data_IF_969977590918
#
_entry.id   IF_969977590918
#
_cell.length_a   1.000
_cell.length_b   1.000
_cell.length_c   1.000
_cell.angle_alpha   90.00
_cell.angle_beta   90.00
_cell.angle_gamma   90.00
#
_symmetry.space_group_name_H-M   'P 1'
#
loop_
_entity.id
_entity.type
_entity.pdbx_description
1 polymer ?
#
# COMPACT_ATOMS: atom_id res chain seq x y z
N UNK A 1 39.41 54.50 9.07
CA UNK A 1 38.75 54.81 10.34
C UNK A 1 38.10 53.00 11.17
N UNK A 2 38.99 52.10 11.59
CA UNK A 2 38.70 51.43 12.58
C UNK A 2 38.24 49.58 12.03
N UNK A 3 38.65 48.81 12.50
CA UNK A 3 39.25 48.02 13.05
C UNK A 3 38.76 46.34 13.41
N UNK A 4 39.26 45.11 12.81
CA UNK A 4 38.90 44.06 12.79
C UNK A 4 39.21 43.78 14.31
N UNK A 5 38.22 42.61 15.14
CA UNK A 5 39.10 40.96 14.93
C UNK A 5 37.88 39.93 14.54
N UNK A 6 38.22 38.79 14.19
CA UNK A 6 38.88 37.82 14.51
C UNK A 6 38.56 37.23 16.24
N UNK A 7 37.59 35.96 16.33
CA UNK A 7 37.99 35.37 17.23
C UNK A 7 38.25 33.48 16.68
N UNK A 8 38.86 32.72 17.11
CA UNK A 8 39.23 31.79 16.93
C UNK A 8 39.29 31.36 18.57
N UNK A 9 38.85 30.31 18.90
CA UNK A 9 39.41 29.19 20.09
C UNK A 9 38.56 27.73 19.35
N UNK A 10 38.92 26.78 19.64
CA UNK A 10 39.98 26.16 19.90
C UNK A 10 39.11 24.80 20.79
N UNK A 11 38.81 23.89 20.75
CA UNK A 11 39.44 22.29 21.13
C UNK A 11 39.13 22.10 22.86
N UNK A 12 37.90 21.01 22.61
CA UNK A 12 38.34 19.98 23.98
C UNK A 12 38.39 18.85 23.27
N UNK A 13 39.14 17.59 23.44
CA UNK A 13 39.41 16.19 23.83
C UNK A 13 39.22 15.55 24.88
N UNK A 14 38.64 14.63 25.07
CA UNK A 14 39.47 13.20 25.71
C UNK A 14 38.11 12.26 26.23
N UNK A 15 38.38 11.37 25.82
CA UNK A 15 38.74 10.20 27.52
C UNK A 15 37.06 9.09 27.59
N UNK A 16 37.45 7.72 27.05
CA UNK A 16 36.76 6.82 28.05
C UNK A 16 37.40 6.68 29.39
N UNK A 17 36.63 6.34 30.00
CA UNK A 17 37.23 5.17 31.33
C UNK A 17 36.30 4.47 31.81
N UNK A 18 35.96 3.06 31.64
CA UNK A 18 36.58 1.97 32.45
C UNK A 18 35.71 2.08 33.71
N UNK A 19 35.40 0.17 34.00
CA UNK A 19 34.40 0.03 35.29
C UNK A 19 35.49 -0.36 36.38
N UNK A 20 34.61 -0.64 37.60
CA UNK A 20 35.18 -1.21 38.57
C UNK A 20 34.82 -2.13 39.17
N UNK A 21 35.59 -3.33 38.75
CA UNK A 21 35.45 -4.59 39.53
C UNK A 21 36.46 -4.58 40.78
N UNK A 22 35.69 -5.24 41.87
CA UNK A 22 36.70 -5.93 43.38
C UNK A 22 35.35 -6.08 43.99
N UNK A 23 35.58 -7.25 45.18
CA UNK A 23 35.73 -8.46 45.37
C UNK A 23 35.85 -8.69 46.53
N UNK A 24 35.79 -10.25 46.61
CA UNK A 24 35.94 -10.64 48.11
C UNK A 24 34.63 -11.06 48.94
N UNK A 25 34.34 -11.75 49.25
CA UNK A 25 34.58 -13.31 50.03
C UNK A 25 34.38 -13.63 51.16
N UNK A 26 34.13 -15.13 50.96
CA UNK A 26 33.41 -15.20 52.60
C UNK A 26 32.59 -16.22 52.62
N UNK A 27 33.68 -17.67 52.30
CA UNK A 27 32.98 -18.57 53.37
C UNK A 27 32.51 -18.67 54.56
N UNK A 28 31.26 -20.21 54.34
CA UNK A 28 30.66 -20.15 55.89
C UNK A 28 30.06 -21.45 54.99
N UNK A 29 30.68 -22.56 55.74
CA UNK A 29 29.95 -23.81 55.80
C UNK A 29 28.95 -23.92 57.23
N UNK A 30 28.14 -24.32 57.64
CA UNK A 30 28.17 -25.90 58.20
C UNK A 30 27.01 -26.27 58.32
N UNK A 31 26.31 -28.00 57.73
CA UNK A 31 25.75 -28.63 59.06
C UNK A 31 23.91 -28.44 59.01
N UNK A 32 23.60 -29.33 58.24
CA UNK A 32 22.86 -30.90 58.52
C UNK A 32 22.54 -30.79 59.72
N UNK A 33 21.52 -31.10 60.64
CA UNK A 33 20.55 -32.24 61.22
C UNK A 33 19.71 -32.45 61.82
N UNK A 34 19.23 -33.23 62.06
CA UNK A 34 18.15 -33.56 62.63
C UNK A 34 16.54 -33.69 62.81
N UNK A 35 16.05 -34.75 62.24
CA UNK A 35 14.15 -34.96 63.07
C UNK A 35 14.07 -34.99 64.37
N UNK A 36 12.85 -34.91 64.27
CA UNK A 36 12.05 -35.94 65.42
C UNK A 36 10.46 -34.97 65.35
N UNK A 37 9.86 -35.67 64.89
CA UNK A 37 8.69 -36.94 65.69
C UNK A 37 7.34 -36.64 66.57
N UNK A 38 6.43 -36.96 66.79
CA UNK A 38 5.44 -37.41 67.73
C UNK A 38 4.68 -36.10 68.16
N UNK A 39 3.21 -36.13 68.48
CA UNK A 39 2.46 -36.79 68.35
C UNK A 39 1.40 -36.64 68.20
N UNK A 40 -0.09 -37.73 67.90
CA UNK A 40 -1.76 -37.37 67.57
C UNK A 40 -2.15 -37.09 68.95
N UNK A 41 -3.26 -36.44 69.08
CA UNK A 41 -4.64 -37.04 69.51
C UNK A 41 -5.62 -35.56 69.60
N UNK A 42 -6.93 -36.04 68.41
CA UNK A 42 -8.30 -36.37 69.19
C UNK A 42 -9.37 -34.81 69.15
N UNK A 43 -10.44 -34.97 68.33
CA UNK A 43 -11.93 -33.76 69.01
C UNK A 43 -11.60 -33.03 67.62
N UNK A 44 -12.89 -33.41 66.69
CA UNK A 44 -14.02 -33.66 67.01
C UNK A 44 -14.72 -32.49 66.96
N UNK A 45 -15.74 -31.55 65.65
CA UNK A 45 -16.79 -31.19 65.81
C UNK A 45 -17.35 -31.15 64.44
N UNK A 46 -18.38 -31.46 63.63
CA UNK A 46 -19.34 -31.14 62.89
C UNK A 46 -19.25 -29.57 62.73
N UNK A 47 -19.32 -29.36 61.11
CA UNK A 47 -20.04 -28.32 60.53
C UNK A 47 -19.83 -28.29 58.91
N UNK A 48 -20.31 -28.21 58.31
CA UNK A 48 -21.17 -27.91 56.69
C UNK A 48 -20.85 -26.78 55.95
N UNK A 49 -20.61 -27.28 54.75
CA UNK A 49 -20.46 -26.28 53.47
C UNK A 49 -19.14 -26.13 52.57
N UNK A 50 -19.05 -27.14 52.23
CA UNK A 50 -18.39 -26.95 50.96
C UNK A 50 -18.59 -27.73 49.57
N UNK A 51 -19.09 -27.04 49.27
CA UNK A 51 -19.84 -27.84 47.79
C UNK A 51 -19.65 -27.31 46.76
N UNK A 52 -18.75 -26.36 46.29
CA UNK A 52 -18.58 -25.22 45.12
C UNK A 52 -17.76 -25.21 44.62
N UNK A 53 -16.09 -25.40 45.15
CA UNK A 53 -14.98 -25.58 44.76
C UNK A 53 -14.26 -26.80 43.95
N UNK A 54 -15.40 -28.08 44.17
CA UNK A 54 -14.81 -29.07 43.25
C UNK A 54 -15.48 -29.49 42.07
N UNK A 55 -16.23 -29.20 41.49
CA UNK A 55 -17.12 -28.90 39.95
C UNK A 55 -16.45 -28.15 39.10
N UNK A 56 -15.54 -27.05 39.46
CA UNK A 56 -15.23 -26.20 38.36
C UNK A 56 -13.29 -26.48 38.30
N UNK A 57 -12.89 -27.61 38.71
CA UNK A 57 -11.51 -28.27 38.66
C UNK A 57 -12.21 -29.67 37.76
N UNK A 58 -13.15 -30.58 37.53
CA UNK A 58 -13.34 -31.60 37.03
C UNK A 58 -14.20 -31.15 35.17
N UNK A 59 -14.24 -30.21 35.28
CA UNK A 59 -15.02 -29.45 33.54
C UNK A 59 -13.48 -29.13 33.30
N UNK A 60 -12.27 -28.73 33.04
CA UNK A 60 -11.21 -28.24 33.00
C UNK A 60 -10.36 -29.12 32.25
N UNK A 61 -10.37 -30.84 33.37
CA UNK A 61 -9.91 -31.60 32.99
C UNK A 61 -10.70 -32.53 31.59
N UNK A 62 -11.44 -32.07 31.26
CA UNK A 62 -12.30 -33.02 30.23
C UNK A 62 -12.16 -32.12 28.99
N UNK A 63 -11.88 -30.74 28.94
CA UNK A 63 -11.91 -30.34 27.31
C UNK A 63 -10.44 -30.81 26.82
N UNK A 64 -9.25 -30.88 27.69
CA UNK A 64 -7.96 -31.43 27.55
C UNK A 64 -7.79 -32.70 26.79
N UNK A 65 -9.03 -33.78 27.01
CA UNK A 65 -8.59 -35.07 26.72
C UNK A 65 -9.27 -34.86 24.99
N UNK A 66 -9.94 -34.12 24.23
CA UNK A 66 -10.64 -34.24 23.02
C UNK A 66 -9.71 -33.79 21.88
N UNK A 67 -8.26 -33.38 21.83
CA UNK A 67 -7.30 -32.75 21.07
C UNK A 67 -6.58 -33.76 20.44
N UNK A 68 -6.50 -35.12 20.80
CA UNK A 68 -5.72 -35.99 20.07
C UNK A 68 -6.57 -37.56 19.68
N UNK A 69 -6.83 -37.07 18.20
CA UNK A 69 -6.80 -38.42 17.77
C UNK A 69 -7.03 -38.09 16.82
N UNK A 70 -6.61 -37.80 15.25
CA UNK A 70 -7.09 -36.82 14.04
C UNK A 70 -6.13 -36.72 13.37
N UNK A 71 -5.14 -37.69 13.07
CA UNK A 71 -3.93 -37.69 11.69
C UNK A 71 -4.80 -37.75 10.72
N UNK A 72 -5.56 -36.72 10.59
CA UNK A 72 -6.02 -37.04 8.59
C UNK A 72 -4.36 -36.56 7.65
N UNK A 73 -4.60 -37.65 6.97
CA UNK A 73 -2.81 -37.36 5.98
C UNK A 73 -4.13 -36.37 4.96
N UNK A 74 -3.31 -35.05 5.19
CA UNK A 74 -4.09 -34.30 3.98
C UNK A 74 -3.26 -34.52 2.68
N UNK A 75 -3.64 -35.39 1.75
CA UNK A 75 -3.23 -35.27 0.26
C UNK A 75 -2.44 -33.68 -0.48
N UNK A 76 -1.24 -33.95 -0.38
CA UNK A 76 -0.90 -33.14 -1.38
C UNK A 76 -1.85 -33.28 -3.04
N UNK A 77 -2.80 -31.82 -3.19
CA UNK A 77 -3.15 -32.07 -4.54
C UNK A 77 -3.00 -30.62 -5.04
N UNK A 78 -1.66 -30.30 -6.21
CA UNK A 78 -1.58 -29.21 -6.56
C UNK A 78 -2.77 -28.82 -7.53
N UNK A 79 -2.68 -27.74 -8.05
CA UNK A 79 -3.59 -27.33 -9.16
C UNK A 79 -3.13 -25.76 -9.13
N UNK A 80 -2.17 -25.01 -8.96
CA UNK A 80 -1.58 -23.71 -9.68
C UNK A 80 -1.63 -23.88 -10.99
N UNK A 81 -2.81 -22.83 -11.85
CA UNK A 81 -2.45 -22.18 -13.27
C UNK A 81 -0.85 -21.20 -12.96
N UNK A 82 -0.44 -21.71 -14.29
CA UNK A 82 0.80 -21.24 -14.57
C UNK A 82 1.17 -19.89 -15.01
N UNK A 83 1.65 -19.32 -13.68
CA UNK A 83 2.67 -18.03 -13.68
C UNK A 83 4.33 -18.91 -12.99
N UNK A 84 5.14 -18.12 -13.71
CA UNK A 84 6.87 -18.43 -13.36
C UNK A 84 7.02 -18.90 -12.10
N UNK A 85 6.78 -20.35 -11.81
CA UNK A 85 7.30 -21.19 -10.70
C UNK A 85 8.82 -20.01 -9.95
N UNK A 86 8.39 -19.60 -8.74
CA UNK A 86 9.20 -19.38 -7.90
C UNK A 86 9.50 -20.55 -7.27
N UNK A 87 10.89 -20.41 -6.67
CA UNK A 87 11.12 -21.99 -5.93
C UNK A 87 10.26 -21.31 -4.53
N UNK A 88 9.02 -22.77 -4.34
CA UNK A 88 8.07 -22.73 -3.25
C UNK A 88 9.58 -22.94 -2.08
N UNK A 89 9.49 -21.88 -0.87
CA UNK A 89 10.10 -21.68 0.15
C UNK A 89 9.70 -23.35 0.38
N UNK A 90 11.29 -24.26 0.47
CA UNK A 90 10.39 -25.17 1.38
C UNK A 90 10.53 -25.49 3.00
N UNK A 91 10.12 -24.04 3.33
CA UNK A 91 9.70 -23.80 4.24
C UNK A 91 8.32 -22.81 4.69
N UNK A 92 7.67 -22.96 3.53
CA UNK A 92 6.15 -22.59 3.41
C UNK A 92 5.16 -24.05 3.40
N UNK A 93 3.99 -23.47 3.53
CA UNK A 93 2.91 -24.52 4.15
C UNK A 93 1.78 -23.68 3.84
N UNK A 94 1.11 -24.58 2.82
CA UNK A 94 -0.27 -23.79 2.33
C UNK A 94 -1.16 -24.47 2.96
N UNK A 95 -2.52 -23.67 3.02
CA UNK A 95 -3.24 -24.45 4.09
C UNK A 95 -4.73 -23.64 3.45
N UNK A 96 -5.94 -24.61 3.16
CA UNK A 96 -6.99 -24.39 2.82
C UNK A 96 -8.09 -23.94 4.51
N UNK A 97 -8.60 -22.75 4.26
CA UNK A 97 -9.11 -21.73 5.44
C UNK A 97 -11.28 -22.27 5.14
N UNK A 98 -11.47 -22.63 5.86
CA UNK A 98 -12.97 -22.50 5.67
C UNK A 98 -13.27 -21.38 6.81
N UNK A 99 -14.29 -20.43 6.49
CA UNK A 99 -15.15 -19.49 7.24
C UNK A 99 -15.55 -20.07 8.76
N UNK A 100 -15.49 -19.36 9.55
CA UNK A 100 -16.00 -19.83 10.97
C UNK A 100 -15.56 -20.97 11.74
N UNK A 101 -14.48 -21.62 11.15
CA UNK A 101 -13.73 -22.73 11.59
C UNK A 101 -12.69 -22.42 11.97
N UNK A 102 -11.91 -22.73 13.15
CA UNK A 102 -10.70 -22.83 13.67
C UNK A 102 -9.29 -23.73 12.97
N UNK A 103 -8.32 -22.97 12.39
CA UNK A 103 -7.20 -23.41 11.53
C UNK A 103 -5.89 -23.22 12.73
N UNK A 104 -5.18 -24.35 13.19
CA UNK A 104 -4.08 -24.59 13.88
C UNK A 104 -2.93 -24.19 13.02
N UNK A 105 -1.88 -23.06 13.31
CA UNK A 105 -1.05 -22.75 12.69
C UNK A 105 0.10 -22.99 13.73
N UNK A 106 1.12 -23.45 12.80
CA UNK A 106 2.54 -24.41 13.61
C UNK A 106 3.22 -23.05 14.06
N UNK A 107 4.12 -23.26 15.26
CA UNK A 107 5.23 -22.42 15.48
C UNK A 107 6.22 -22.46 14.70
N UNK A 108 7.47 -22.10 14.82
CA UNK A 108 9.13 -22.47 14.66
C UNK A 108 8.95 -21.33 13.21
N UNK A 109 8.65 -20.63 13.21
CA UNK A 109 9.22 -19.63 12.09
C UNK A 109 8.72 -20.28 10.96
N UNK A 110 7.97 -20.98 11.06
CA UNK A 110 7.29 -21.39 9.18
C UNK A 110 6.08 -20.57 8.62
N UNK A 111 6.58 -20.32 7.09
CA UNK A 111 4.96 -19.41 6.64
C UNK A 111 3.58 -20.52 6.29
N UNK A 112 2.96 -19.49 6.87
CA UNK A 112 1.66 -20.49 6.63
C UNK A 112 0.80 -19.58 5.73
N UNK A 113 0.07 -20.01 4.26
CA UNK A 113 -0.71 -19.46 3.96
C UNK A 113 -2.08 -20.13 3.93
N UNK A 114 -3.08 -18.97 4.43
CA UNK A 114 -4.29 -20.07 4.47
C UNK A 114 -5.19 -19.27 3.54
N UNK A 115 -5.30 -20.32 2.67
CA UNK A 115 -6.79 -19.49 1.91
C UNK A 115 -8.04 -19.58 2.08
N UNK A 116 -8.84 -19.17 2.04
CA UNK A 116 -9.93 -19.15 2.51
C UNK A 116 -11.00 -19.67 1.09
N UNK A 117 -12.03 -20.07 1.74
CA UNK A 117 -12.98 -20.34 0.32
C UNK A 117 -13.33 -19.28 -0.69
N UNK A 118 -13.33 -18.67 -1.55
CA UNK A 118 -14.01 -18.02 -2.61
C UNK A 118 -15.22 -17.37 -1.95
N UNK A 119 -15.45 -15.83 -1.74
CA UNK A 119 -16.35 -15.23 -1.25
C UNK A 119 -17.04 -14.49 -2.48
N UNK A 120 -17.78 -13.85 -2.71
CA UNK A 120 -18.75 -12.76 -4.17
C UNK A 120 -17.15 -13.10 -4.97
N UNK A 121 -16.48 -12.21 -4.77
CA UNK A 121 -15.55 -11.45 -5.80
C UNK A 121 -14.05 -12.35 -5.47
N UNK A 122 -13.44 -12.50 -5.16
CA UNK A 122 -12.29 -13.36 -4.65
C UNK A 122 -11.95 -13.96 -3.38
N UNK A 123 -10.61 -14.55 -2.93
CA UNK A 123 -10.76 -15.46 -2.14
C UNK A 123 -9.87 -14.03 -0.78
N UNK A 124 -9.95 -14.62 0.55
CA UNK A 124 -9.35 -14.15 1.29
C UNK A 124 -8.06 -14.92 2.20
N UNK A 125 -6.85 -14.79 1.43
CA UNK A 125 -5.63 -15.27 2.32
C UNK A 125 -5.20 -14.83 3.39
N UNK A 126 -4.59 -15.55 4.37
CA UNK A 126 -4.07 -14.82 5.65
C UNK A 126 -2.29 -15.62 5.90
N UNK A 127 -1.59 -15.20 5.77
CA UNK A 127 0.21 -15.01 5.32
C UNK A 127 0.28 -14.96 7.13
N UNK A 128 0.70 -16.26 7.72
CA UNK A 128 1.27 -16.11 9.33
C UNK A 128 2.83 -16.74 9.40
N UNK A 129 3.91 -15.92 9.96
CA UNK A 129 4.64 -16.97 10.29
C UNK A 129 5.04 -16.20 11.95
N UNK A 130 5.72 -17.23 12.84
CA UNK A 130 6.05 -16.50 14.08
C UNK A 130 6.74 -17.94 15.04
N UNK A 131 7.86 -17.90 15.82
CA UNK A 131 8.34 -18.99 16.46
C UNK A 131 7.25 -19.71 17.37
N UNK A 132 6.30 -18.81 18.44
CA UNK A 132 5.12 -19.67 18.69
C UNK A 132 3.73 -19.62 17.83
N UNK A 133 2.91 -21.17 17.50
CA UNK A 133 1.85 -21.26 16.61
C UNK A 133 0.66 -20.69 17.41
N UNK A 134 -0.30 -20.56 16.98
CA UNK A 134 -1.76 -19.57 16.94
C UNK A 134 -2.65 -19.93 16.28
N UNK A 135 -4.24 -20.28 16.84
CA UNK A 135 -5.20 -20.72 16.35
C UNK A 135 -5.79 -19.58 15.44
N UNK A 136 -5.97 -19.89 14.24
CA UNK A 136 -6.91 -18.62 13.36
C UNK A 136 -8.51 -19.21 12.63
N UNK A 137 -8.98 -18.20 13.45
CA UNK A 137 -10.56 -18.14 12.76
C UNK A 137 -10.55 -17.02 12.35
N UNK A 138 -11.37 -16.92 11.18
CA UNK A 138 -11.44 -16.23 10.03
C UNK A 138 -13.27 -16.24 10.24
N UNK A 139 -13.90 -15.46 10.50
CA UNK A 139 -15.58 -15.23 10.00
C UNK A 139 -15.68 -14.31 9.23
N UNK A 140 -16.63 -14.58 8.22
CA UNK A 140 -17.08 -13.29 6.85
C UNK A 140 -18.62 -13.13 7.22
N UNK A 141 -18.54 -11.55 7.52
CA UNK A 141 -19.51 -10.83 7.60
C UNK A 141 -20.63 -10.36 6.09
N UNK A 142 -21.22 -11.06 5.82
CA UNK A 142 -21.99 -10.40 4.31
C UNK A 142 -22.54 -8.83 4.47
N UNK A 143 -22.97 -8.67 5.87
CA UNK A 143 -23.20 -7.47 6.20
C UNK A 143 -22.27 -6.49 6.37
N UNK A 144 -21.07 -5.70 5.99
CA UNK A 144 -20.30 -4.75 6.71
C UNK A 144 -20.60 -3.55 7.06
N UNK A 145 -20.00 -3.07 7.56
CA UNK A 145 -20.26 -1.11 7.90
C UNK A 145 -19.66 -0.86 6.04
N UNK A 146 -20.26 0.43 5.84
CA UNK A 146 -20.18 1.11 5.03
C UNK A 146 -19.01 1.53 4.29
N UNK A 147 -18.43 1.70 3.42
CA UNK A 147 -17.21 1.86 3.28
C UNK A 147 -16.96 3.09 2.83
N UNK A 148 -15.60 3.03 3.63
CA UNK A 148 -15.07 4.72 3.48
C UNK A 148 -15.37 5.93 2.67
N UNK A 149 -15.21 7.02 3.38
CA UNK A 149 -15.52 8.23 2.10
C UNK A 149 -14.72 8.45 0.97
N UNK A 150 -15.18 8.42 -0.56
CA UNK A 150 -14.24 8.08 -1.44
C UNK A 150 -13.87 6.63 -2.49
N UNK A 151 -14.57 5.53 -1.65
CA UNK A 151 -13.95 4.54 -1.63
C UNK A 151 -15.56 3.96 -1.94
N UNK A 152 -15.37 2.40 -2.65
CA UNK A 152 -16.91 1.51 -2.96
C UNK A 152 -15.94 0.07 -2.30
N UNK A 153 -17.31 -0.63 -2.16
CA UNK A 153 -16.87 -2.15 -1.80
C UNK A 153 -16.41 -2.56 -2.87
N UNK A 154 -14.91 -3.40 -2.99
CA UNK A 154 -14.56 -4.34 -4.23
C UNK A 154 -14.95 -5.39 -4.14
N UNK A 155 -15.19 -6.18 -2.25
CA UNK A 155 -16.20 -7.64 -1.71
C UNK A 155 -16.99 -6.54 -1.01
N UNK A 156 -18.31 -6.93 -1.19
CA UNK A 156 -19.11 -6.68 -0.34
C UNK A 156 -19.37 -7.62 0.99
N UNK A 157 -18.64 -8.50 1.23
CA UNK A 157 -18.30 -8.72 2.79
C UNK A 157 -16.76 -7.77 3.14
N UNK A 158 -17.09 -8.57 4.70
CA UNK A 158 -15.74 -8.20 5.48
C UNK A 158 -15.36 -9.69 5.51
N UNK A 159 -14.14 -9.54 6.56
CA UNK A 159 -13.57 -10.47 7.10
C UNK A 159 -13.04 -10.40 7.97
N UNK A 160 -13.74 -11.28 9.28
CA UNK A 160 -13.28 -10.91 11.02
C UNK A 160 -12.14 -12.46 11.57
N UNK A 161 -10.71 -11.46 11.33
CA UNK A 161 -9.81 -12.57 11.99
C UNK A 161 -9.28 -12.52 12.89
N UNK A 162 -9.47 -13.65 13.40
CA UNK A 162 -8.75 -13.66 15.16
C UNK A 162 -7.98 -14.89 15.67
N UNK A 163 -7.03 -14.33 15.48
CA UNK A 163 -5.76 -15.39 16.58
C UNK A 163 -6.14 -15.21 17.83
N UNK A 164 -6.43 -16.36 18.39
CA UNK A 164 -6.84 -16.51 19.74
C UNK A 164 -5.74 -16.30 20.96
N UNK A 165 -4.75 -16.34 20.55
CA UNK A 165 -3.47 -15.96 21.50
C UNK A 165 -2.61 -15.09 21.00
N UNK A 166 -3.63 -14.07 20.16
CA UNK A 166 -3.34 -12.49 19.93
C UNK A 166 -2.23 -12.47 18.72
N UNK A 167 -2.28 -11.03 17.76
CA UNK A 167 -1.53 -11.29 16.70
C UNK A 167 -0.83 -10.05 17.03
N UNK A 168 0.09 -10.13 18.02
CA UNK A 168 1.10 -8.94 18.44
C UNK A 168 2.48 -8.93 18.23
N UNK A 169 3.33 -8.33 17.89
CA UNK A 169 4.76 -8.71 17.57
C UNK A 169 4.90 -10.27 16.69
N UNK A 170 4.27 -10.64 15.94
CA UNK A 170 4.42 -12.16 14.88
C UNK A 170 5.34 -11.33 14.15
N UNK A 171 6.29 -12.77 14.26
CA UNK A 171 6.99 -12.70 12.54
C UNK A 171 6.76 -12.15 11.28
N UNK A 172 5.39 -12.54 10.90
CA UNK A 172 5.05 -11.94 9.66
C UNK A 172 3.43 -12.05 9.77
N UNK A 173 2.90 -10.96 9.47
CA UNK A 173 1.03 -11.32 9.36
C UNK A 173 0.82 -10.74 8.31
N UNK A 174 0.03 -10.99 7.49
CA UNK A 174 -0.69 -10.12 6.12
C UNK A 174 -1.94 -10.87 6.09
N UNK A 175 -2.73 -9.99 5.79
CA UNK A 175 -3.91 -9.72 5.43
C UNK A 175 -4.40 -9.84 3.59
N UNK A 176 -4.18 -10.50 2.80
CA UNK A 176 -3.89 -10.62 1.46
C UNK A 176 -5.87 -10.81 0.45
N UNK A 177 -6.06 -10.51 -0.38
CA UNK A 177 -6.95 -11.04 -1.04
C UNK A 177 -6.61 -10.95 -2.48
N UNK A 178 -6.66 -12.75 -3.01
CA UNK A 178 -6.51 -12.77 -4.59
C UNK A 178 -8.16 -12.29 -4.81
N UNK A 179 -8.15 -11.77 -5.83
CA UNK A 179 -8.87 -11.61 -7.03
C UNK A 179 -9.40 -12.66 -8.06
N UNK A 180 -10.79 -12.82 -8.22
CA UNK A 180 -11.16 -13.44 -9.21
C UNK A 180 -11.17 -12.48 -10.04
N UNK A 181 -10.41 -12.45 -11.23
CA UNK A 181 -10.41 -11.57 -12.75
C UNK A 181 -11.56 -11.88 -13.59
N UNK A 182 -12.60 -13.31 -13.23
CA UNK A 182 -14.02 -13.80 -13.94
C UNK A 182 -14.80 -13.09 -13.29
N UNK A 183 -15.02 -12.34 -12.31
CA UNK A 183 -16.26 -12.13 -11.52
C UNK A 183 -16.84 -11.07 -12.67
N UNK A 184 -17.79 -11.21 -12.61
CA UNK A 184 -18.53 -9.75 -13.31
C UNK A 184 -18.47 -8.59 -12.33
N UNK A 185 -18.83 -8.55 -11.28
CA UNK A 185 -18.61 -7.59 -10.59
C UNK A 185 -17.99 -6.54 -9.71
N UNK A 186 -16.31 -7.13 -10.55
CA UNK A 186 -15.19 -6.35 -10.77
C UNK A 186 -15.23 -5.43 -12.19
N UNK A 187 -16.20 -5.70 -12.93
CA UNK A 187 -15.78 -5.04 -14.91
C UNK A 187 -15.88 -3.37 -14.63
N UNK A 188 -14.41 -2.88 -15.03
CA UNK A 188 -14.38 -2.06 -14.94
C UNK A 188 -14.40 -0.94 -13.81
N UNK A 189 -13.67 -1.65 -12.47
CA UNK A 189 -13.05 -1.28 -11.05
C UNK A 189 -11.73 -1.31 -11.85
N UNK A 190 -11.13 0.02 -10.89
CA UNK A 190 -9.21 -0.48 -10.73
C UNK A 190 -8.88 -1.30 -9.56
N UNK A 191 -8.95 -2.37 -9.77
CA UNK A 191 -8.40 -3.12 -8.62
C UNK A 191 -6.73 -2.95 -8.83
N UNK A 192 -6.05 -2.62 -9.54
CA UNK A 192 -4.91 -2.22 -9.26
C UNK A 192 -4.31 -0.93 -7.89
N UNK A 193 -5.52 -0.14 -8.11
CA UNK A 193 -5.55 -0.04 -6.86
C UNK A 193 -6.64 0.33 -5.65
N UNK A 194 -6.66 -1.13 -5.24
CA UNK A 194 -7.40 -1.60 -4.68
C UNK A 194 -6.90 -1.13 -2.98
N UNK A 195 -7.36 -1.25 -2.13
CA UNK A 195 -7.21 -0.99 -0.76
C UNK A 195 -7.73 -2.12 0.22
N UNK A 196 -6.93 -2.55 1.13
CA UNK A 196 -7.75 -3.21 2.57
C UNK A 196 -7.53 -2.67 3.77
N UNK A 197 -9.06 -2.18 4.11
CA UNK A 197 -9.32 -1.71 5.23
C UNK A 197 -9.75 -2.25 6.71
N UNK A 198 -8.94 -1.88 7.99
CA UNK A 198 -9.67 -2.10 9.03
C UNK A 198 -10.84 -1.81 9.49
N UNK A 199 -11.60 -2.47 9.90
CA UNK A 199 -12.65 -1.84 10.56
C UNK A 199 -12.29 -1.08 12.03
N UNK A 200 -12.74 0.75 12.44
CA UNK A 200 -12.53 1.21 13.62
C UNK A 200 -13.68 0.67 14.38
N UNK A 201 -13.90 -0.26 15.52
CA UNK A 201 -14.89 -0.41 15.97
C UNK A 201 -15.41 0.57 17.16
N UNK A 202 -14.64 1.70 17.14
CA UNK A 202 -15.08 3.19 18.05
C UNK A 202 -16.22 4.05 16.93
N UNK A 203 -15.71 3.98 15.86
CA UNK A 203 -16.64 4.95 15.13
C UNK A 203 -17.66 4.01 14.08
N UNK A 204 -17.72 2.66 14.06
CA UNK A 204 -17.73 1.74 12.96
C UNK A 204 -17.75 2.12 11.96
N UNK A 205 -16.31 2.37 11.43
CA UNK A 205 -15.97 2.83 9.82
C UNK A 205 -15.03 2.34 9.80
N UNK A 206 -14.58 1.45 8.47
CA UNK A 206 -13.59 1.27 8.00
C UNK A 206 -12.54 2.37 7.32
N UNK A 207 -11.28 1.62 8.45
CA UNK A 207 -10.00 3.01 8.22
C UNK A 207 -9.29 2.24 6.96
N UNK A 208 -8.91 3.51 5.83
CA UNK A 208 -7.51 3.03 5.07
C UNK A 208 -6.26 3.76 5.49
N UNK A 209 -5.34 3.60 5.95
CA UNK A 209 -4.28 4.04 6.64
C UNK A 209 -3.25 3.59 6.81
N UNK A 210 -1.77 4.39 6.25
CA UNK A 210 -0.58 3.53 6.76
C UNK A 210 -0.13 3.11 7.52
N UNK A 211 -0.93 3.88 8.70
CA UNK A 211 -0.29 3.05 9.52
C UNK A 211 -0.73 1.29 10.09
N UNK A 212 -1.94 1.29 9.48
CA UNK A 212 -1.98 -0.40 9.39
C UNK A 212 -1.40 -1.27 8.87
N UNK A 213 -0.55 -1.02 7.88
CA UNK A 213 0.68 -1.49 6.85
C UNK A 213 0.75 -0.78 5.55
N UNK A 214 1.83 -1.72 4.68
CA UNK A 214 2.03 -1.48 3.39
C UNK A 214 1.19 -2.60 2.47
N UNK A 215 0.78 -2.18 1.94
CA UNK A 215 -0.43 -2.30 0.64
C UNK A 215 0.43 -2.34 -0.59
N UNK A 216 0.81 -3.57 -1.05
CA UNK A 216 0.72 -4.15 -2.41
C UNK A 216 -0.28 -4.46 -3.20
N UNK A 217 -0.06 -4.28 -5.10
CA UNK A 217 -1.29 -4.76 -5.23
C UNK A 217 0.23 -5.78 -6.82
N UNK A 218 -0.20 -7.40 -6.18
CA UNK A 218 0.09 -8.24 -7.55
C UNK A 218 0.03 -8.87 -8.65
N UNK A 219 0.21 -8.14 -9.40
CA UNK A 219 -0.32 -7.76 -10.84
C UNK A 219 -0.71 -9.12 -11.77
N UNK A 220 0.57 -10.02 -10.88
CA UNK A 220 0.65 -11.30 -12.13
C UNK A 220 -0.43 -12.63 -11.16
N UNK A 221 -0.79 -12.49 -10.05
CA UNK A 221 -1.63 -13.36 -9.01
C UNK A 221 -3.26 -12.77 -8.84
N UNK A 222 -3.17 -11.43 -9.45
CA UNK A 222 -4.32 -10.04 -8.94
C UNK A 222 -4.67 -10.35 -7.66
N UNK A 223 -4.09 -9.88 -6.87
CA UNK A 223 -3.71 -10.04 -5.73
C UNK A 223 -3.46 -8.91 -4.89
N UNK A 224 -4.47 -8.54 -3.91
CA UNK A 224 -4.01 -7.01 -3.04
C UNK A 224 -3.01 -7.73 -1.74
N UNK A 225 -2.17 -7.48 -1.45
CA UNK A 225 -1.42 -7.93 -0.22
C UNK A 225 -1.24 -6.37 1.02
N UNK A 226 -1.45 -6.86 2.31
CA UNK A 226 -1.60 -5.95 3.20
C UNK A 226 -0.61 -6.60 4.40
N UNK A 227 0.79 -5.91 4.60
CA UNK A 227 1.61 -6.12 5.24
C UNK A 227 1.40 -5.68 6.92
N UNK A 228 0.63 -6.06 7.68
CA UNK A 228 0.02 -5.54 9.00
C UNK A 228 1.11 -5.74 10.36
N UNK A 229 1.01 -5.03 11.69
CA UNK A 229 1.36 -5.45 12.61
C UNK A 229 0.70 -5.88 13.78
N UNK A 230 -0.71 -6.43 13.41
CA UNK A 230 -1.65 -6.82 13.75
C UNK A 230 -3.28 -6.90 13.29
N UNK A 231 -2.86 -8.24 12.57
CA UNK A 231 -4.03 -8.74 11.66
C UNK A 231 -5.54 -9.31 12.27
N UNK A 232 -5.53 -8.58 13.56
CA UNK A 232 -6.68 -9.21 14.88
C UNK A 232 -7.86 -8.15 14.39
N UNK A 233 -8.77 -8.18 13.55
CA UNK A 233 -10.01 -7.40 13.45
C UNK A 233 -11.03 -7.78 12.58
N UNK A 234 -11.66 -6.79 11.85
CA UNK A 234 -12.61 -6.57 10.82
C UNK A 234 -12.37 -6.38 9.61
N UNK A 235 -12.07 -6.79 8.60
CA UNK A 235 -10.99 -6.18 7.35
C UNK A 235 -12.06 -6.13 5.73
N UNK A 236 -11.88 -4.97 5.28
CA UNK A 236 -12.49 -4.73 4.23
C UNK A 236 -11.92 -4.56 2.92
N UNK A 237 -12.42 -5.07 1.76
CA UNK A 237 -11.82 -4.72 0.32
C UNK A 237 -12.01 -3.69 -0.26
N UNK A 238 -11.90 -2.95 -0.44
CA UNK A 238 -12.09 -1.33 -1.16
C UNK A 238 -11.43 -1.31 -2.72
N UNK A 239 -12.22 -0.42 -3.22
CA UNK A 239 -11.41 0.85 -4.54
C UNK A 239 -11.88 2.10 -4.39
N UNK A 240 -11.12 3.01 -4.90
CA UNK A 240 -11.29 4.08 -4.85
C UNK A 240 -12.71 4.48 -6.08
N UNK A 241 -13.03 5.00 -5.82
CA UNK A 241 -14.25 5.23 -6.50
C UNK A 241 -13.61 6.62 -7.52
N UNK A 242 -13.85 6.20 -8.76
CA UNK A 242 -13.37 7.87 -9.76
C UNK A 242 -14.49 8.47 -9.84
N UNK A 243 -13.93 9.62 -9.26
CA UNK A 243 -14.74 10.73 -8.91
C UNK A 243 -15.02 10.76 -9.67
N UNK A 244 -16.49 10.37 -10.21
CA UNK A 244 -17.42 11.33 -10.81
C UNK A 244 -17.53 13.03 -10.56
N UNK A 245 -17.05 13.51 -11.45
CA UNK A 245 -16.33 14.81 -11.46
C UNK A 245 -17.99 15.93 -12.10
N UNK A 246 -19.07 15.61 -11.07
CA UNK A 246 -20.09 16.47 -11.39
C UNK A 246 -21.08 16.47 -10.40
N UNK A 247 -21.25 16.76 -9.12
CA UNK A 247 -22.27 17.08 -8.52
C UNK A 247 -22.23 17.99 -6.84
N UNK A 248 -21.19 19.30 -7.55
CA UNK A 248 -22.24 20.59 -6.80
C UNK A 248 -22.25 21.86 -7.44
N UNK A 249 -23.03 22.45 -8.55
CA UNK A 249 -23.87 23.27 -8.64
C UNK A 249 -25.32 22.95 -9.15
N UNK A 250 -26.27 22.63 -8.52
CA UNK A 250 -27.27 22.96 -8.60
C UNK A 250 -28.69 22.18 -9.39
N UNK A 251 -30.02 21.73 -9.19
CA UNK A 251 -31.05 22.01 -9.69
C UNK A 251 -31.66 20.54 -10.20
N UNK A 252 -32.42 20.18 -9.44
CA UNK A 252 -33.77 18.92 -10.02
C UNK A 252 -33.93 19.40 -12.06
N UNK A 253 -34.07 17.82 -12.44
CA UNK A 253 -35.40 17.27 -12.33
C UNK A 253 -35.55 16.17 -13.49
N UNK A 254 -36.37 15.27 -13.16
CA UNK A 254 -37.05 14.43 -14.23
C UNK A 254 -36.60 13.41 -15.28
N UNK A 255 -36.70 11.57 -15.12
CA UNK A 255 -37.04 10.83 -16.00
C UNK A 255 -36.66 10.73 -17.42
N UNK A 256 -36.42 9.85 -18.02
CA UNK A 256 -36.39 9.19 -19.26
C UNK A 256 -35.31 8.16 -19.18
N UNK A 257 -35.89 7.04 -19.68
CA UNK A 257 -35.16 5.73 -19.46
C UNK A 257 -34.71 5.26 -21.23
N UNK A 258 -33.91 4.79 -21.76
CA UNK A 258 -33.21 3.65 -22.35
C UNK A 258 -31.71 4.08 -23.42
N UNK A 259 -30.90 3.00 -23.25
CA UNK A 259 -30.38 2.02 -24.42
C UNK A 259 -29.00 2.46 -24.75
N UNK A 260 -28.23 1.75 -24.54
CA UNK A 260 -26.84 0.94 -25.04
C UNK A 260 -25.93 1.78 -25.67
N UNK A 261 -24.49 2.18 -25.43
CA UNK A 261 -23.40 1.39 -25.68
C UNK A 261 -22.30 1.37 -24.73
N UNK A 262 -21.60 0.57 -24.17
CA UNK A 262 -20.51 -0.01 -25.12
C UNK A 262 -19.68 0.62 -25.23
N UNK A 263 -18.88 0.43 -24.73
CA UNK A 263 -17.11 0.75 -24.11
C UNK A 263 -16.92 0.72 -22.46
N UNK A 264 -15.57 -0.30 -23.00
CA UNK A 264 -14.85 -0.84 -21.76
C UNK A 264 -13.55 0.73 -21.75
N UNK A 265 -13.42 1.37 -20.07
CA UNK A 265 -12.57 2.18 -20.75
C UNK A 265 -11.89 1.55 -19.26
N UNK A 266 -10.54 1.25 -20.10
CA UNK A 266 -9.55 0.74 -18.84
C UNK A 266 -8.94 1.65 -17.90
N UNK A 267 -8.61 1.76 -16.66
CA UNK A 267 -8.09 2.53 -15.60
C UNK A 267 -6.73 2.75 -15.74
N UNK A 268 -6.16 3.42 -16.23
CA UNK A 268 -4.66 3.97 -16.22
C UNK A 268 -3.88 3.46 -14.40
N UNK A 269 -3.23 2.13 -14.72
CA UNK A 269 -1.93 1.31 -13.83
C UNK A 269 -0.98 2.67 -13.47
N UNK A 270 -1.22 3.67 -12.32
CA UNK A 270 0.20 4.25 -12.02
C UNK A 270 0.55 3.10 -11.28
N UNK A 271 1.85 2.43 -11.74
CA UNK A 271 2.78 1.88 -10.86
C UNK A 271 3.83 2.42 -9.86
N UNK A 272 3.35 2.13 -8.66
CA UNK A 272 4.40 2.89 -7.48
C UNK A 272 5.67 1.82 -7.91
N UNK A 273 6.86 2.16 -8.70
CA UNK A 273 8.21 1.49 -8.05
C UNK A 273 8.54 1.88 -6.75
N UNK A 274 9.38 0.98 -6.77
CA UNK A 274 9.70 1.02 -5.06
C UNK A 274 10.74 1.80 -4.52
N UNK A 275 9.94 3.21 -3.88
CA UNK A 275 10.67 3.82 -3.58
C UNK A 275 11.78 3.98 -3.19
N UNK A 276 13.17 4.70 -3.94
CA UNK A 276 14.56 4.31 -3.90
C UNK A 276 14.70 5.36 -2.91
N UNK A 277 15.28 5.19 -2.25
CA UNK A 277 15.50 6.17 -0.73
C UNK A 277 16.41 7.80 -1.31
N UNK A 278 15.31 8.64 -1.01
CA UNK A 278 15.55 9.39 -1.42
C UNK A 278 14.80 10.46 -2.80
N UNK A 279 13.60 9.34 -3.04
CA UNK A 279 12.49 10.09 -4.15
C UNK A 279 11.40 10.67 -2.82
N UNK A 280 10.22 12.30 -3.60
CA UNK A 280 9.55 12.75 -2.61
C UNK A 280 8.22 12.42 -3.71
N UNK A 281 7.37 11.77 -3.57
CA UNK A 281 5.92 12.23 -4.47
C UNK A 281 5.02 12.86 -3.37
N UNK A 282 4.84 14.03 -4.50
CA UNK A 282 3.80 14.79 -3.96
C UNK A 282 2.28 15.73 -5.07
N UNK A 283 1.41 14.98 -4.37
CA UNK A 283 -0.01 15.39 -5.33
C UNK A 283 0.54 17.51 -5.59
N UNK A 284 0.69 17.45 -6.67
CA UNK A 284 0.18 18.84 -7.43
C UNK A 284 -1.06 19.65 -7.38
N UNK A 285 -1.35 20.94 -6.63
CA UNK A 285 -2.29 21.53 -7.67
C UNK A 285 -2.15 22.37 -7.98
N UNK A 286 -2.84 22.67 -9.54
CA UNK A 286 -2.88 23.59 -10.45
C UNK A 286 -2.81 25.14 -9.72
N UNK A 287 -1.63 25.99 -10.24
CA UNK A 287 -1.96 27.29 -9.67
C UNK A 287 -1.37 27.73 -8.26
N UNK A 288 -1.15 26.36 -7.45
CA UNK A 288 0.14 26.43 -6.23
C UNK A 288 1.23 25.52 -6.31
N UNK A 289 2.26 26.97 -6.04
CA UNK A 289 3.58 26.77 -5.70
C UNK A 289 3.78 25.14 -4.84
N UNK A 290 4.47 24.67 -5.84
CA UNK A 290 5.47 22.90 -5.01
C UNK A 290 6.32 23.29 -4.19
N UNK A 291 6.70 23.40 -3.22
CA UNK A 291 8.29 23.31 -3.11
C UNK A 291 9.15 22.17 -3.20
N UNK A 292 10.48 22.26 -4.08
CA UNK A 292 10.88 20.95 -3.92
C UNK A 292 12.26 21.46 -3.40
N UNK A 293 13.20 20.06 -2.55
CA UNK A 293 13.90 20.20 -1.58
C UNK A 293 15.39 20.88 -2.19
N UNK A 294 16.16 21.05 -2.02
CA UNK A 294 17.77 21.32 -2.61
C UNK A 294 18.54 19.58 -2.04
N UNK A 295 19.95 19.54 -2.62
CA UNK A 295 20.88 18.27 -2.61
C UNK A 295 20.46 16.98 -3.45
N UNK A 296 19.28 17.00 -4.71
CA UNK A 296 19.68 16.11 -5.28
C UNK A 296 18.55 15.03 -4.84
N UNK A 297 17.33 15.53 -3.86
CA UNK A 297 16.23 14.91 -3.60
C UNK A 297 15.34 14.84 -4.80
N UNK A 298 15.01 13.36 -5.57
CA UNK A 298 13.74 13.78 -6.58
C UNK A 298 12.84 14.23 -6.00
N UNK A 299 11.89 14.75 -6.49
CA UNK A 299 10.39 14.92 -6.22
C UNK A 299 9.38 15.08 -7.48
N UNK A 300 8.57 13.97 -7.23
CA UNK A 300 7.65 13.87 -8.57
C UNK A 300 6.56 14.27 -7.94
N UNK A 301 6.17 15.51 -9.17
CA UNK A 301 5.23 16.23 -8.59
C UNK A 301 3.54 15.72 -9.54
N UNK A 302 3.01 15.06 -9.12
CA UNK A 302 1.90 14.54 -10.12
C UNK A 302 0.51 15.79 -9.63
N UNK A 303 0.27 16.06 -10.97
CA UNK A 303 -1.18 16.70 -11.00
C UNK A 303 -1.78 16.28 -12.13
N UNK A 304 -3.00 15.71 -11.17
CA UNK A 304 -4.02 15.52 -11.66
C UNK A 304 -4.67 15.73 -13.12
N UNK A 305 -4.61 15.57 -14.52
CA UNK A 305 -5.12 15.94 -14.74
C UNK A 305 -7.00 15.70 -16.20
N UNK A 306 -7.30 15.55 -16.60
CA UNK A 306 -8.45 15.30 -17.21
C UNK A 306 -8.66 13.42 -17.71
N UNK A 307 -9.21 13.45 -18.45
CA UNK A 307 -9.93 12.05 -19.07
C UNK A 307 -8.48 11.50 -20.04
N UNK A 308 -7.74 12.17 -20.83
CA UNK A 308 -6.54 12.02 -21.22
C UNK A 308 -5.22 11.52 -20.47
N UNK A 309 -5.40 11.81 -19.37
CA UNK A 309 -4.20 11.58 -18.24
C UNK A 309 -3.71 13.14 -17.35
N UNK A 310 -2.19 12.78 -17.08
CA UNK A 310 -2.23 13.19 -15.78
C UNK A 310 -0.63 13.58 -16.21
N UNK A 311 -0.49 15.10 -15.99
CA UNK A 311 0.81 15.86 -15.97
C UNK A 311 1.74 15.55 -14.26
N UNK A 312 3.08 14.77 -14.84
CA UNK A 312 3.89 14.82 -13.95
C UNK A 312 5.12 15.73 -14.10
N UNK A 313 5.72 16.85 -13.16
CA UNK A 313 6.88 17.34 -13.09
C UNK A 313 8.29 16.44 -12.05
N UNK A 314 9.07 16.10 -12.71
CA UNK A 314 9.94 15.24 -11.76
C UNK A 314 11.30 16.94 -11.78
N UNK A 315 11.70 16.53 -10.56
CA UNK A 315 13.01 18.15 -10.09
C UNK A 315 13.74 16.87 -8.88
N UNK A 316 15.00 17.07 -9.52
CA UNK A 316 16.34 16.83 -9.39
C UNK A 316 17.29 17.51 -9.41
N UNK A 317 17.12 18.59 -8.15
CA UNK A 317 18.20 19.57 -8.85
C UNK A 317 19.07 19.74 -6.99
N UNK A 318 20.28 20.43 -7.40
CA UNK A 318 20.95 21.24 -6.32
C UNK A 318 20.98 21.66 -5.39
N UNK A 319 19.51 23.05 -5.98
CA UNK A 319 19.15 24.21 -5.05
C UNK A 319 17.68 23.83 -4.85
N UNK A 320 17.12 24.25 -3.46
CA UNK A 320 15.88 24.47 -3.46
C UNK A 320 14.93 25.12 -4.68
N UNK A 321 13.74 24.71 -4.88
CA UNK A 321 13.26 25.41 -6.10
C UNK A 321 11.79 25.52 -5.17
N UNK A 322 10.59 25.84 -6.08
CA UNK A 322 9.37 25.79 -5.95
C UNK A 322 8.73 26.07 -7.43
N UNK A 323 8.01 25.06 -7.84
CA UNK A 323 7.26 24.66 -9.33
C UNK A 323 5.52 25.33 -8.98
N UNK A 324 5.21 26.17 -9.73
CA UNK A 324 4.08 26.47 -10.02
C UNK A 324 3.43 25.74 -11.89
N UNK A 325 2.22 24.29 -11.84
CA UNK A 325 1.68 24.65 -12.56
C UNK A 325 0.12 25.22 -13.12
N UNK A 326 -0.05 25.95 -14.28
CA UNK A 326 -1.12 26.43 -14.73
C UNK A 326 -1.19 26.09 -15.90
N UNK A 327 -3.05 25.03 -15.64
CA UNK A 327 -3.23 24.09 -16.87
C UNK A 327 -4.22 24.90 -17.60
N UNK A 328 -4.09 25.13 -18.93
CA UNK A 328 -5.20 25.92 -19.82
C UNK A 328 -4.97 25.02 -21.33
N UNK A 329 -5.71 26.07 -21.62
CA UNK A 329 -6.12 25.87 -23.69
C UNK A 329 -4.47 26.50 -24.14
N UNK A 330 -4.34 25.15 -24.82
CA UNK A 330 -3.20 25.41 -25.99
C UNK A 330 -3.16 26.77 -26.59
N UNK A 331 -1.94 27.67 -26.40
CA UNK A 331 -2.06 29.12 -27.03
C UNK A 331 -1.49 28.94 -28.11
N UNK A 332 -0.55 27.89 -28.79
CA UNK A 332 -0.21 27.69 -30.09
C UNK A 332 -0.58 26.87 -30.56
N UNK A 333 -0.15 26.58 -32.10
CA UNK A 333 -0.68 25.49 -32.96
C UNK A 333 -0.05 24.14 -32.77
N UNK A 334 -0.11 23.18 -32.85
CA UNK A 334 0.12 21.81 -33.32
C UNK A 334 1.31 22.27 -34.62
N UNK A 335 2.05 21.64 -34.42
CA UNK A 335 3.49 21.50 -35.35
C UNK A 335 2.77 20.75 -36.81
N UNK A 336 2.81 21.26 -38.08
CA UNK A 336 2.36 20.40 -39.01
C UNK A 336 2.10 19.03 -39.09
N UNK A 337 1.15 18.53 -39.52
CA UNK A 337 1.50 16.81 -39.20
C UNK A 337 0.89 16.16 -37.90
N UNK A 338 0.70 17.05 -36.68
CA UNK A 338 0.21 16.76 -35.53
C UNK A 338 -0.89 17.34 -34.89
N UNK A 339 -1.56 16.42 -34.45
CA UNK A 339 -2.61 16.70 -33.27
C UNK A 339 -2.45 17.28 -31.66
N UNK A 340 -3.20 17.57 -30.98
CA UNK A 340 -3.50 17.34 -29.70
C UNK A 340 -3.65 16.26 -29.43
N UNK A 341 -3.19 15.59 -28.34
CA UNK A 341 -3.54 14.24 -27.76
C UNK A 341 -4.62 14.68 -26.47
N UNK A 342 -3.76 15.49 -25.36
CA UNK A 342 -4.84 16.16 -24.60
C UNK A 342 -5.69 17.77 -25.26
N UNK A 343 -6.80 18.30 -25.00
CA UNK A 343 -7.30 19.88 -24.89
C UNK A 343 -6.43 20.44 -23.88
N UNK A 344 -5.22 20.18 -22.98
CA UNK A 344 -4.97 21.45 -22.23
C UNK A 344 -3.65 21.24 -22.49
N UNK A 345 -2.63 22.48 -22.22
CA UNK A 345 -1.93 22.89 -22.21
C UNK A 345 -1.33 22.94 -20.71
N UNK A 346 -0.08 22.89 -20.12
CA UNK A 346 0.79 23.21 -18.89
C UNK A 346 1.60 23.94 -19.07
N UNK A 347 1.51 25.26 -18.23
CA UNK A 347 2.68 26.67 -17.92
C UNK A 347 3.14 25.92 -16.65
N UNK A 348 4.20 25.75 -16.95
CA UNK A 348 5.23 25.32 -15.66
C UNK A 348 6.58 26.72 -15.49
N UNK A 349 6.42 26.88 -14.62
CA UNK A 349 7.37 27.78 -14.06
C UNK A 349 7.95 27.44 -12.47
N UNK A 350 9.63 28.15 -12.82
CA UNK A 350 9.80 27.41 -11.15
C UNK A 350 10.26 28.76 -11.11
N UNK A 351 10.88 29.29 -9.37
CA UNK A 351 11.08 29.95 -8.46
C UNK A 351 12.50 30.31 -8.99
N UNK A 352 12.86 29.62 -9.36
CA UNK A 352 14.43 29.80 -9.76
C UNK A 352 15.07 29.10 -11.10
N UNK A 353 15.71 29.41 -12.07
CA UNK A 353 15.72 28.63 -13.25
C UNK A 353 16.97 27.33 -12.82
N UNK A 354 16.93 26.31 -13.07
CA UNK A 354 17.43 24.95 -13.14
C UNK A 354 18.96 25.10 -13.74
N UNK A 355 20.10 24.56 -12.73
CA UNK A 355 21.58 24.77 -13.27
C UNK A 355 21.16 23.27 -14.37
N UNK A 356 22.28 23.18 -15.34
CA UNK A 356 22.63 22.73 -15.75
C UNK A 356 23.02 21.31 -15.55
N UNK A 357 23.52 20.98 -14.36
CA UNK A 357 24.07 20.08 -13.37
C UNK A 357 22.33 19.62 -13.14
N UNK A 358 21.13 20.12 -12.86
CA UNK A 358 19.70 19.29 -12.45
C UNK A 358 19.50 18.51 -13.39
N UNK A 359 18.42 17.48 -12.95
CA UNK A 359 17.94 17.15 -13.78
C UNK A 359 16.48 17.17 -13.63
N UNK A 360 15.09 17.34 -14.73
CA UNK A 360 13.97 18.08 -14.62
C UNK A 360 13.35 17.51 -15.70
N UNK A 361 12.23 17.01 -15.39
CA UNK A 361 11.44 16.66 -16.42
C UNK A 361 10.13 16.72 -16.58
N UNK A 362 9.45 16.55 -18.04
CA UNK A 362 8.27 16.57 -18.08
C UNK A 362 7.52 15.36 -18.82
N UNK A 363 6.64 15.01 -17.55
CA UNK A 363 6.44 13.72 -18.04
C UNK A 363 4.15 13.55 -17.84
N UNK A 364 3.91 12.47 -19.03
CA UNK A 364 2.81 12.62 -19.23
C UNK A 364 2.51 11.49 -19.04
N UNK A 365 1.35 11.17 -18.16
CA UNK A 365 1.04 9.37 -18.04
C UNK A 365 -0.36 9.71 -18.70
N UNK A 366 -0.57 8.87 -19.26
CA UNK A 366 -2.18 8.70 -20.50
C UNK A 366 -2.87 8.35 -20.36
N UNK A 367 -3.80 8.41 -20.12
CA UNK A 367 -4.83 6.88 -19.80
C UNK A 367 -5.14 5.78 -20.93
N UNK A 368 -5.73 4.72 -20.39
CA UNK A 368 -6.48 3.93 -21.28
C UNK A 368 -7.14 4.44 -23.00
N UNK A 369 -7.61 5.49 -22.84
CA UNK A 369 -8.73 5.99 -23.21
C UNK A 369 -7.52 6.51 -24.56
N UNK A 370 -6.57 7.20 -24.22
CA UNK A 370 -5.46 7.86 -25.27
C UNK A 370 -5.11 6.06 -26.09
N UNK A 371 -4.87 5.34 -25.06
CA UNK A 371 -4.12 3.96 -25.75
C UNK A 371 -4.65 3.05 -26.95
N UNK A 372 -6.35 3.42 -26.67
CA UNK A 372 -7.31 2.98 -27.27
C UNK A 372 -7.26 4.06 -28.49
N UNK A 373 -7.09 5.25 -28.56
CA UNK A 373 -7.31 5.75 -29.77
C UNK A 373 -6.24 6.43 -30.45
N UNK A 374 -4.87 6.02 -29.80
CA UNK A 374 -3.81 6.61 -31.09
C UNK A 374 -2.25 5.38 -30.51
N UNK A 375 -1.49 5.10 -31.77
CA UNK A 375 -0.57 4.90 -31.59
C UNK A 375 0.33 5.34 -30.06
N UNK A 376 0.45 4.67 -28.86
CA UNK A 376 1.45 5.71 -27.98
C UNK A 376 3.41 5.47 -28.37
N UNK A 377 3.23 4.81 -29.10
CA UNK A 377 5.04 4.32 -29.35
C UNK A 377 5.59 6.41 -29.80
N UNK A 378 4.61 6.78 -30.81
CA UNK A 378 4.01 8.11 -31.84
C UNK A 378 3.83 9.46 -30.74
N UNK A 379 4.00 9.09 -29.62
CA UNK A 379 3.32 10.24 -28.74
C UNK A 379 4.90 11.16 -28.56
N UNK A 380 4.32 12.60 -28.50
CA UNK A 380 5.38 13.40 -28.22
C UNK A 380 4.92 14.66 -27.11
N UNK A 381 5.78 14.90 -25.99
CA UNK A 381 5.67 16.36 -25.13
C UNK A 381 6.35 17.47 -26.08
N UNK A 382 5.46 18.42 -26.58
CA UNK A 382 6.15 19.32 -27.20
C UNK A 382 6.50 20.74 -26.49
N UNK A 383 7.03 21.67 -26.71
CA UNK A 383 7.13 22.88 -25.74
C UNK A 383 6.75 24.22 -26.96
N UNK A 384 5.62 24.92 -26.24
CA UNK A 384 5.55 26.15 -27.05
C UNK A 384 6.63 27.11 -27.45
N UNK A 385 7.14 27.30 -28.63
CA UNK A 385 7.80 28.28 -29.36
C UNK A 385 7.08 29.33 -29.49
N UNK A 386 7.50 30.68 -28.20
CA UNK A 386 6.84 31.91 -28.38
C UNK A 386 7.03 33.06 -29.82
N UNK A 387 8.41 32.58 -30.65
CA UNK A 387 8.68 33.13 -31.43
C UNK A 387 7.58 32.54 -32.90
N UNK A 388 7.11 31.53 -32.77
CA UNK A 388 6.67 30.64 -34.28
C UNK A 388 4.87 30.68 -33.85
N UNK A 389 4.69 30.57 -32.41
CA UNK A 389 3.42 30.23 -32.12
C UNK A 389 2.95 28.70 -32.54
N UNK A 390 4.63 28.20 -32.36
CA UNK A 390 4.08 26.76 -32.70
C UNK A 390 4.62 25.97 -31.38
N UNK A 391 3.76 24.62 -31.07
CA UNK A 391 4.80 23.92 -30.41
C UNK A 391 5.61 23.07 -31.31
N UNK A 392 7.00 22.99 -30.40
CA UNK A 392 8.14 22.32 -31.40
C UNK A 392 8.12 20.97 -30.03
N UNK A 393 7.93 19.66 -31.00
CA UNK A 393 8.60 18.60 -30.40
C UNK A 393 10.15 17.34 -30.60
N UNK A 394 11.28 18.63 -31.55
CA UNK A 394 12.21 18.19 -31.87
C UNK A 394 13.26 18.96 -31.23
N UNK A 395 14.33 18.63 -30.95
CA UNK A 395 14.98 19.34 -29.86
C UNK A 395 15.11 20.22 -28.59
N UNK A 396 14.10 19.78 -28.07
CA UNK A 396 13.39 20.03 -26.88
C UNK A 396 14.10 19.51 -25.73
N UNK A 397 14.29 18.00 -25.46
CA UNK A 397 15.07 17.32 -24.21
C UNK A 397 15.36 15.67 -25.08
N UNK A 398 15.50 14.97 -24.31
CA UNK A 398 15.69 13.78 -24.46
C UNK A 398 14.49 13.23 -24.17
N UNK A 399 13.67 12.31 -25.01
CA UNK A 399 12.53 11.76 -24.77
C UNK A 399 12.86 10.23 -24.70
N UNK A 400 11.48 9.96 -23.59
CA UNK A 400 11.43 8.75 -23.51
C UNK A 400 10.00 7.94 -23.68
N UNK A 401 10.09 6.92 -23.96
CA UNK A 401 8.40 5.87 -23.87
C UNK A 401 8.69 5.14 -22.82
N UNK A 402 7.41 4.97 -21.90
CA UNK A 402 7.61 3.81 -20.84
C UNK A 402 6.13 3.11 -21.06
N UNK A 403 6.27 2.04 -21.76
CA UNK A 403 5.13 1.24 -21.74
C UNK A 403 4.38 0.62 -20.96
N UNK A 404 5.21 0.61 -19.92
CA UNK A 404 4.70 -0.05 -18.64
C UNK A 404 4.16 0.55 -17.62
N UNK A 405 4.59 2.02 -17.85
CA UNK A 405 3.90 3.50 -16.95
C UNK A 405 3.06 3.80 -17.75
N UNK A 406 2.57 3.55 -19.12
CA UNK A 406 1.49 4.40 -19.81
C UNK A 406 2.14 5.66 -20.10
N UNK A 407 3.44 5.89 -20.54
CA UNK A 407 3.84 7.26 -19.85
C UNK A 407 4.80 7.75 -21.58
N UNK A 408 4.54 8.92 -21.12
CA UNK A 408 5.76 9.84 -22.26
C UNK A 408 6.49 10.77 -21.73
N UNK A 409 7.83 10.14 -21.67
CA UNK A 409 8.67 11.25 -19.97
C UNK A 409 9.61 12.25 -21.61
N UNK A 410 9.97 13.24 -20.87
CA UNK A 410 10.80 14.41 -21.61
C UNK A 410 11.65 15.04 -20.62
N UNK A 411 13.44 14.30 -20.60
CA UNK A 411 14.26 15.12 -20.17
C UNK A 411 14.76 16.52 -20.49
N UNK A 412 14.33 17.45 -19.79
CA UNK A 412 14.64 19.06 -20.15
C UNK A 412 15.90 19.85 -19.63
N UNK A 413 16.30 20.62 -20.34
CA UNK A 413 17.32 21.33 -19.63
C UNK A 413 16.90 22.47 -18.89
N UNK A 414 15.27 23.24 -19.58
CA UNK A 414 14.50 23.94 -18.45
C UNK A 414 13.08 23.95 -18.21
N UNK A 415 12.38 23.69 -17.43
CA UNK A 415 10.70 23.03 -17.49
C UNK A 415 10.41 24.76 -17.45
N UNK A 416 10.61 25.80 -17.90
CA UNK A 416 10.04 26.81 -18.04
C UNK A 416 9.14 26.83 -19.31
N UNK A 417 8.22 27.19 -19.27
CA UNK A 417 7.30 27.09 -20.37
C UNK A 417 6.15 26.54 -20.77
N UNK A 418 5.41 26.62 -21.84
CA UNK A 418 4.31 26.39 -21.94
C UNK A 418 3.93 24.95 -22.71
N UNK A 419 3.59 23.60 -22.20
CA UNK A 419 3.72 22.20 -22.84
C UNK A 419 2.52 21.82 -23.08
N UNK A 420 2.50 20.43 -24.17
CA UNK A 420 1.09 20.34 -24.50
C UNK A 420 1.71 18.99 -25.42
N UNK A 421 0.65 18.26 -24.93
CA UNK A 421 0.92 16.38 -25.35
C UNK A 421 0.28 15.93 -27.08
N UNK A 422 1.65 16.02 -28.06
CA UNK A 422 1.08 15.65 -29.21
C UNK A 422 1.26 14.70 -30.02
N UNK A 423 0.55 14.29 -31.25
CA UNK A 423 0.65 13.09 -32.04
C UNK A 423 0.93 13.35 -32.92
N UNK A 424 1.66 12.64 -34.14
CA UNK A 424 1.50 12.78 -35.31
C UNK A 424 -0.52 12.04 -36.01
N UNK A 425 -0.30 12.96 -36.84
CA UNK A 425 -2.24 12.67 -37.31
C UNK A 425 -2.06 10.66 -37.83
N UNK A 426 -0.69 10.92 -38.30
CA UNK A 426 -0.98 9.01 -39.17
C UNK A 426 -0.68 8.14 -37.99
N UNK A 427 -0.80 8.55 -36.42
CA UNK A 427 -0.68 7.78 -35.41
C UNK A 427 -1.75 7.74 -34.83
N UNK A 428 -3.40 8.46 -35.31
CA UNK A 428 -4.62 8.39 -34.75
C UNK A 428 -4.90 6.59 -35.33
N UNK A 429 -5.62 5.34 -34.59
CA UNK A 429 -6.51 4.31 -34.67
C UNK A 429 -7.15 4.28 -35.51
#
# INVERSE_FOLDING_TARGET
MRFLPIILLAGLVSTSIAAPHKNGGGQGKNAANAAAKNGAAVGGHKGGKGGAAAAAAAAAAAAAAAAGTGAAAVAANGTAAAGEEEVEDPNKLDLTGVFGTAVALQGGDIQQDVLFTKSTVGSLEVEFKNTAGRTLTVTENKTPAAPPAGFQALEPSSFKINLAEGADALTLQKVDYVIDPASPDIVGLDIANGQIGKLCTETNTFIIDKALGEIEFEADENELTLTVTNMNGEWGIFVPVAAAANAAAGGKAADGKAAAAGGEAAAAAGGEEAEKEGETDVDGKFNTAVATPAGFQKTDILFTGNEAGNLEVEVNATAANAVTVVNGKPTGNPPAGFLFVDPQSFKISTKSATAATDTVKVDYIFSAAILAAVDPTQGRVGKLDTTTNQYVVDGVGEFEFEAEENEWSLTVPDLNGEWAILIPQAAVL
#
